data_IF_696598547141
#
_entry.id   IF_696598547141
#
_cell.length_a   1.000
_cell.length_b   1.000
_cell.length_c   1.000
_cell.angle_alpha   90.00
_cell.angle_beta   90.00
_cell.angle_gamma   90.00
#
_symmetry.space_group_name_H-M   'P 1'
#
loop_
_entity.id
_entity.type
_entity.pdbx_description
1 polymer ?
#
# COMPACT_ATOMS: atom_id res chain seq x y z
N UNK A 1 -7.18 4.12 -0.70
CA UNK A 1 -7.34 5.09 0.87
C UNK A 1 -6.48 4.07 1.82
N UNK A 2 -5.70 5.20 3.07
CA UNK A 2 -5.22 4.57 3.69
C UNK A 2 -6.69 4.80 5.09
N UNK A 3 -7.22 3.88 6.14
CA UNK A 3 -7.82 4.04 7.22
C UNK A 3 -6.93 3.48 8.53
N UNK A 4 -6.65 3.00 8.81
CA UNK A 4 -6.18 3.29 9.85
C UNK A 4 -4.60 2.59 10.77
N UNK A 5 -4.26 2.61 11.33
CA UNK A 5 -2.96 2.18 11.93
C UNK A 5 -3.01 1.15 12.98
N UNK A 6 -3.08 -0.26 12.99
CA UNK A 6 -3.54 -1.66 14.25
C UNK A 6 -1.90 -1.82 14.49
N UNK A 7 -2.28 -2.25 15.81
CA UNK A 7 -1.02 -2.73 16.89
C UNK A 7 -1.48 -4.24 17.08
N UNK A 8 -0.77 -5.05 16.47
CA UNK A 8 -0.76 -6.90 16.15
C UNK A 8 0.03 -7.25 17.33
N UNK A 9 -0.33 -8.24 17.68
CA UNK A 9 0.84 -9.49 18.32
C UNK A 9 0.82 -10.45 17.72
N UNK A 10 2.03 -11.21 16.83
CA UNK A 10 2.38 -12.08 16.46
C UNK A 10 3.83 -12.95 17.74
N UNK A 11 3.14 -14.08 17.60
CA UNK A 11 3.75 -15.28 18.50
C UNK A 11 4.49 -16.26 16.93
N UNK A 12 5.76 -16.00 17.33
CA UNK A 12 7.21 -16.33 16.97
C UNK A 12 7.91 -17.73 17.54
N UNK A 13 8.04 -18.38 16.73
CA UNK A 13 9.08 -19.66 17.68
C UNK A 13 10.56 -19.38 16.78
N UNK A 14 11.69 -19.36 17.44
CA UNK A 14 13.15 -19.56 17.13
C UNK A 14 13.53 -21.10 17.74
N UNK A 15 14.30 -21.78 16.71
CA UNK A 15 15.36 -22.96 17.12
C UNK A 15 16.28 -22.22 17.82
N UNK A 16 16.70 -22.70 19.13
CA UNK A 16 18.09 -22.66 19.84
C UNK A 16 19.34 -23.38 18.89
N UNK A 17 20.75 -23.06 19.43
CA UNK A 17 22.00 -24.03 18.64
C UNK A 17 21.61 -25.24 18.85
N UNK A 18 20.73 -25.69 20.46
CA UNK A 18 20.97 -26.63 20.84
C UNK A 18 19.64 -28.01 20.41
N UNK A 19 19.01 -27.19 19.64
CA UNK A 19 17.51 -27.71 18.59
C UNK A 19 16.22 -27.10 19.76
N UNK A 20 16.49 -26.55 20.87
CA UNK A 20 15.02 -26.54 21.83
C UNK A 20 14.76 -25.00 20.82
N UNK A 21 13.25 -25.40 21.07
CA UNK A 21 12.61 -24.16 20.24
C UNK A 21 12.14 -23.62 21.62
N UNK A 22 11.95 -21.79 21.40
CA UNK A 22 11.23 -20.88 22.49
C UNK A 22 10.69 -20.11 20.94
N UNK A 23 9.15 -20.02 22.55
CA UNK A 23 8.44 -19.05 21.60
C UNK A 23 8.45 -17.73 22.42
N UNK A 24 7.89 -16.88 21.54
CA UNK A 24 8.18 -15.56 21.73
C UNK A 24 7.23 -14.22 21.06
N UNK A 25 7.01 -13.45 21.81
CA UNK A 25 5.32 -12.43 21.21
C UNK A 25 6.44 -10.67 20.47
N UNK A 26 6.21 -10.70 19.10
CA UNK A 26 6.63 -9.45 18.70
C UNK A 26 5.37 -8.63 18.70
N UNK A 27 5.48 -7.28 19.41
CA UNK A 27 4.46 -6.28 18.61
C UNK A 27 4.47 -6.04 16.91
N UNK A 28 3.63 -5.81 16.33
CA UNK A 28 3.77 -5.66 14.64
C UNK A 28 2.71 -4.43 14.33
N UNK A 29 3.28 -3.61 14.01
CA UNK A 29 2.06 -2.10 13.12
C UNK A 29 1.70 -2.78 12.03
N UNK A 30 1.06 -2.64 11.73
CA UNK A 30 0.35 -2.47 10.06
C UNK A 30 -0.43 -1.67 10.38
N UNK A 31 -0.78 -1.36 8.31
CA UNK A 31 -1.71 -0.43 8.35
C UNK A 31 -2.63 -1.11 7.62
N UNK A 32 -3.78 -0.60 7.09
CA UNK A 32 -5.19 -0.80 6.61
C UNK A 32 -5.77 0.04 5.70
N UNK A 33 -5.87 -0.62 4.35
CA UNK A 33 -6.04 0.37 3.32
C UNK A 33 -7.19 0.03 2.76
N UNK A 34 -7.94 0.59 2.10
CA UNK A 34 -8.68 0.97 1.05
C UNK A 34 -8.40 0.30 -0.32
N UNK A 35 -8.37 -0.49 -1.25
CA UNK A 35 -8.30 -0.16 -2.59
C UNK A 35 -9.61 0.21 -3.27
N UNK A 36 -8.05 1.44 -4.21
CA UNK A 36 -8.53 2.82 -4.70
C UNK A 36 -9.42 2.11 -6.24
N UNK A 37 -9.43 0.86 -6.53
CA UNK A 37 -9.50 0.11 -7.69
C UNK A 37 -10.48 -0.53 -7.37
N UNK A 38 -11.13 -1.40 -6.69
CA UNK A 38 -11.46 -2.41 -6.55
C UNK A 38 -12.35 -2.25 -4.89
N UNK A 39 -11.96 -1.45 -3.86
CA UNK A 39 -12.92 -1.27 -2.81
C UNK A 39 -12.82 -1.91 -1.83
N UNK A 40 -11.79 -3.07 -1.96
CA UNK A 40 -11.35 -4.32 -0.60
C UNK A 40 -10.38 -3.64 0.28
N UNK A 41 -10.12 -3.81 1.59
CA UNK A 41 -9.60 -4.05 2.29
C UNK A 41 -8.49 -4.63 2.25
N UNK A 42 -7.20 -4.13 2.47
CA UNK A 42 -6.10 -5.11 2.79
C UNK A 42 -5.01 -4.35 3.73
N UNK A 43 -4.01 -5.31 3.76
CA UNK A 43 -3.27 -5.00 5.24
C UNK A 43 -1.88 -4.54 4.51
N UNK A 44 -0.97 -3.98 4.93
CA UNK A 44 0.45 -3.96 5.20
C UNK A 44 1.16 -3.57 5.42
N UNK A 45 2.33 -4.35 6.14
CA UNK A 45 3.11 -4.50 7.38
C UNK A 45 3.77 -2.88 7.34
N UNK A 46 4.10 -1.92 8.20
CA UNK A 46 4.02 -0.71 8.38
C UNK A 46 5.98 -0.55 8.33
N UNK A 47 6.60 -1.44 8.61
CA UNK A 47 7.92 -1.66 8.16
C UNK A 47 8.11 -1.33 6.72
N UNK A 48 7.26 -1.93 5.64
CA UNK A 48 7.11 -2.17 4.10
C UNK A 48 6.96 -0.85 3.52
N UNK A 49 5.90 -0.20 4.29
CA UNK A 49 5.28 1.11 3.77
C UNK A 49 6.20 2.32 4.02
N UNK A 50 6.66 3.25 2.87
CA UNK A 50 6.88 4.84 3.41
C UNK A 50 6.19 5.70 4.22
N UNK A 51 6.50 6.05 5.06
CA UNK A 51 5.30 7.04 6.28
C UNK A 51 4.56 8.08 5.39
N UNK A 52 5.25 8.55 4.74
CA UNK A 52 4.56 9.38 4.09
C UNK A 52 3.42 9.35 2.96
N UNK A 53 3.68 7.98 2.40
CA UNK A 53 2.47 7.43 1.75
C UNK A 53 1.71 6.44 2.85
N UNK A 54 1.75 6.46 4.38
CA UNK A 54 0.31 6.28 4.71
C UNK A 54 -0.84 7.75 4.95
N UNK A 55 -0.97 7.72 3.70
CA UNK A 55 -1.68 9.14 3.62
C UNK A 55 -3.40 8.97 2.84
N UNK A 56 -3.84 9.58 2.11
CA UNK A 56 -4.73 9.79 1.62
C UNK A 56 -4.24 10.77 -0.30
N UNK A 57 -3.66 10.93 0.11
CA UNK A 57 -1.88 11.36 -1.06
C UNK A 57 -2.22 11.03 -2.05
N UNK A 58 -1.90 9.51 -1.74
CA UNK A 58 -1.13 8.38 -2.28
C UNK A 58 -2.75 7.35 -2.56
N UNK A 59 -2.66 6.78 -3.52
CA UNK A 59 -3.23 5.77 -3.75
C UNK A 59 -2.77 4.49 -3.56
N UNK A 60 -3.44 3.81 -3.37
CA UNK A 60 -3.40 2.61 -2.44
C UNK A 60 -4.06 1.61 -3.81
N UNK A 61 -3.38 0.47 -4.03
CA UNK A 61 -3.94 -0.61 -4.84
C UNK A 61 -3.21 -1.97 -3.96
N UNK A 62 -4.66 -2.71 -4.01
CA UNK A 62 -4.22 -4.14 -3.34
C UNK A 62 -3.52 -5.51 -4.82
N UNK A 63 -2.93 -6.18 -3.94
CA UNK A 63 -1.91 -7.04 -4.72
C UNK A 63 -3.09 -8.22 -5.81
N UNK A 64 -4.01 -7.82 -5.85
CA UNK A 64 -5.15 -8.91 -6.66
C UNK A 64 -5.48 -7.85 -8.30
N UNK A 65 -5.70 -5.96 -7.71
CA UNK A 65 -5.42 -5.74 -9.03
C UNK A 65 -4.31 -5.44 -9.56
N UNK A 66 -4.33 -5.22 -10.89
CA UNK A 66 -3.59 -4.55 -11.77
C UNK A 66 -2.59 -2.86 -11.41
N UNK A 67 -1.73 -2.88 -10.67
CA UNK A 67 -1.64 -1.50 -10.05
C UNK A 67 -1.00 -0.71 -11.48
N UNK A 68 -0.17 -1.48 -12.56
CA UNK A 68 0.17 -0.50 -13.91
C UNK A 68 -1.21 0.27 -14.63
N UNK A 69 -1.81 -1.10 -14.88
CA UNK A 69 -3.40 -0.58 -15.61
C UNK A 69 -3.51 0.87 -14.61
N UNK A 70 -4.25 0.58 -13.29
CA UNK A 70 -4.92 1.63 -12.41
C UNK A 70 -3.85 3.05 -12.83
N UNK A 71 -3.04 3.03 -12.54
CA UNK A 71 -1.72 4.39 -12.52
C UNK A 71 -1.63 5.03 -13.77
N UNK A 72 -1.99 3.70 -15.11
CA UNK A 72 -2.13 4.58 -16.22
C UNK A 72 -3.11 5.28 -16.85
N UNK A 73 -4.41 4.33 -15.99
CA UNK A 73 -6.06 4.91 -16.31
C UNK A 73 -5.67 6.52 -15.41
N UNK A 74 -5.44 6.51 -14.43
CA UNK A 74 -5.82 7.78 -13.66
C UNK A 74 -4.77 8.73 -14.14
N UNK A 75 -3.40 8.59 -14.58
CA UNK A 75 -2.78 9.31 -15.46
C UNK A 75 -3.26 10.07 -16.46
N UNK A 76 -3.87 9.14 -17.40
CA UNK A 76 -4.85 9.82 -18.63
C UNK A 76 -6.20 10.76 -17.89
N UNK A 77 -6.51 10.18 -16.87
CA UNK A 77 -8.17 11.07 -16.37
C UNK A 77 -6.98 12.30 -16.19
N UNK A 78 -6.04 12.38 -15.25
CA UNK A 78 -5.15 13.74 -14.65
C UNK A 78 -5.18 14.09 -16.02
N UNK A 79 -4.43 13.75 -16.98
CA UNK A 79 -3.73 14.27 -18.31
C UNK A 79 -5.76 15.07 -19.03
N UNK A 80 -6.51 14.55 -18.82
CA UNK A 80 -8.02 15.39 -19.78
C UNK A 80 -8.12 16.57 -19.06
N UNK A 81 -8.35 16.28 -17.05
CA UNK A 81 -8.73 17.41 -16.20
C UNK A 81 -7.36 18.09 -16.63
N UNK A 82 -6.68 18.48 -16.98
CA UNK A 82 -5.12 19.39 -16.94
C UNK A 82 -5.05 19.93 -18.19
N UNK A 83 -6.04 19.20 -19.00
CA UNK A 83 -5.70 19.97 -20.47
C UNK A 83 -4.20 19.78 -20.89
N UNK A 84 -3.61 18.56 -20.72
CA UNK A 84 -2.15 18.12 -21.24
C UNK A 84 -2.37 17.16 -22.37
N UNK A 85 -1.59 17.09 -23.17
CA UNK A 85 -1.18 16.29 -24.43
C UNK A 85 -0.58 14.89 -23.54
N UNK A 86 -0.06 14.04 -24.94
CA UNK A 86 0.19 12.77 -24.19
C UNK A 86 1.25 12.60 -23.36
N UNK A 87 2.37 13.38 -23.79
CA UNK A 87 3.51 13.54 -23.25
C UNK A 87 3.36 14.22 -21.43
N UNK A 88 2.50 15.26 -21.61
CA UNK A 88 2.41 15.74 -20.65
C UNK A 88 3.34 16.89 -20.22
N UNK A 89 3.48 17.54 -22.13
CA UNK A 89 4.84 18.60 -21.85
C UNK A 89 3.86 19.77 -22.47
N UNK A 90 3.02 19.60 -23.16
CA UNK A 90 2.11 20.57 -23.17
C UNK A 90 0.65 20.50 -23.12
N UNK A 91 -0.08 21.85 -23.01
CA UNK A 91 -1.28 22.25 -22.73
C UNK A 91 -2.05 22.11 -23.83
N UNK A 92 -3.29 21.34 -23.99
CA UNK A 92 -4.47 21.17 -25.39
C UNK A 92 -5.08 22.11 -25.60
N UNK A 93 -4.98 23.44 -26.16
CA UNK A 93 -6.18 24.16 -26.26
C UNK A 93 -7.30 23.67 -26.41
#
# INVERSE_FOLDING_TARGET
MFIETLKTMRLYERQSKLGIYHTFHRKNTVYVFKCDNCGVTFLRPRAKVDPDRASNDYKHVCSYCDTKKYAQKIGVKMRKVYQLDASSTMKTL
#
